data_IF_658404594609
#
_entry.id   IF_658404594609
#
_cell.length_a   1.000
_cell.length_b   1.000
_cell.length_c   1.000
_cell.angle_alpha   90.00
_cell.angle_beta   90.00
_cell.angle_gamma   90.00
#
_symmetry.space_group_name_H-M   'P 1'
#
loop_
_entity.id
_entity.type
_entity.pdbx_description
1 polymer ?
#
# COMPACT_ATOMS: atom_id res chain seq x y z
N UNK A 1 13.68 -34.05 -17.89
CA UNK A 1 13.03 -32.96 -18.71
C UNK A 1 13.30 -32.53 -20.07
N UNK A 2 14.71 -31.79 -20.54
CA UNK A 2 14.84 -31.58 -21.70
C UNK A 2 14.81 -32.63 -22.68
N UNK A 3 15.05 -34.20 -22.37
CA UNK A 3 15.38 -34.72 -23.22
C UNK A 3 13.79 -34.93 -24.12
N UNK A 4 12.63 -35.30 -22.80
CA UNK A 4 10.81 -35.50 -23.39
C UNK A 4 10.64 -34.60 -23.77
N UNK A 5 10.97 -32.99 -24.33
CA UNK A 5 11.01 -31.60 -24.72
C UNK A 5 11.69 -31.74 -26.16
N UNK A 6 12.66 -32.13 -26.01
CA UNK A 6 13.50 -32.25 -27.31
C UNK A 6 12.87 -32.93 -28.11
N UNK A 7 12.21 -34.48 -27.87
CA UNK A 7 11.32 -35.82 -28.68
C UNK A 7 10.56 -34.81 -29.17
N UNK A 8 9.75 -33.46 -28.44
CA UNK A 8 8.04 -33.48 -29.02
C UNK A 8 8.48 -31.78 -29.96
N UNK A 9 9.64 -31.13 -29.63
CA UNK A 9 9.87 -29.78 -30.57
C UNK A 9 10.54 -30.26 -32.06
N UNK A 10 9.53 -29.27 -32.92
CA UNK A 10 10.43 -29.32 -33.96
C UNK A 10 11.71 -29.41 -34.13
N UNK A 11 12.27 -30.36 -34.86
CA UNK A 11 11.81 -31.07 -35.83
C UNK A 11 11.64 -32.59 -36.03
N UNK A 12 11.02 -33.03 -34.61
CA UNK A 12 11.51 -34.13 -34.35
C UNK A 12 9.40 -35.03 -34.92
N UNK A 13 9.62 -36.38 -34.84
CA UNK A 13 8.12 -36.95 -36.06
C UNK A 13 6.88 -36.43 -34.38
N UNK A 14 7.61 -36.45 -33.49
CA UNK A 14 6.41 -36.55 -32.18
C UNK A 14 5.90 -35.00 -32.06
N UNK A 15 6.57 -33.90 -32.79
CA UNK A 15 6.02 -32.61 -32.84
C UNK A 15 4.98 -32.51 -32.84
N UNK A 16 4.38 -33.19 -34.45
CA UNK A 16 3.18 -32.91 -34.37
C UNK A 16 2.28 -34.02 -33.87
N UNK A 17 2.56 -34.03 -32.26
CA UNK A 17 1.32 -35.41 -32.04
C UNK A 17 0.79 -34.21 -30.41
N UNK A 18 -0.38 -34.54 -30.92
CA UNK A 18 -1.32 -33.16 -29.79
C UNK A 18 -0.97 -33.97 -28.57
N UNK A 19 -1.07 -35.26 -28.53
CA UNK A 19 -1.22 -36.34 -27.40
C UNK A 19 0.19 -35.90 -27.01
N UNK A 20 1.72 -36.03 -27.16
CA UNK A 20 2.24 -35.97 -26.60
C UNK A 20 2.91 -35.13 -26.58
N UNK A 21 2.96 -34.19 -27.25
CA UNK A 21 2.76 -32.78 -26.18
C UNK A 21 1.78 -32.57 -25.01
N UNK A 22 0.70 -32.66 -25.01
CA UNK A 22 -0.10 -32.48 -24.19
C UNK A 22 0.57 -33.46 -22.96
N UNK A 23 1.07 -34.79 -23.01
CA UNK A 23 1.62 -35.50 -21.59
C UNK A 23 3.08 -34.37 -21.32
N UNK A 24 4.20 -34.13 -22.41
CA UNK A 24 4.86 -33.80 -22.04
C UNK A 24 4.93 -32.70 -21.12
N UNK A 25 3.67 -31.70 -21.69
CA UNK A 25 3.54 -30.32 -20.88
C UNK A 25 2.63 -30.51 -19.39
N UNK A 26 2.17 -31.49 -19.43
CA UNK A 26 1.44 -32.18 -18.06
C UNK A 26 2.09 -32.51 -17.11
N UNK A 27 3.10 -33.58 -17.64
CA UNK A 27 4.72 -33.96 -16.37
C UNK A 27 5.12 -32.81 -15.76
N UNK A 28 5.64 -31.71 -17.43
CA UNK A 28 6.63 -30.67 -17.31
C UNK A 28 5.75 -29.31 -16.06
N UNK A 29 4.59 -29.32 -16.03
CA UNK A 29 3.60 -28.64 -15.38
C UNK A 29 3.60 -29.14 -13.92
N UNK A 30 3.78 -30.64 -13.80
CA UNK A 30 3.65 -31.10 -12.57
C UNK A 30 4.75 -30.71 -11.48
N UNK A 31 5.79 -30.49 -12.20
CA UNK A 31 7.18 -29.94 -11.72
C UNK A 31 7.73 -28.25 -12.46
N UNK A 32 6.72 -27.60 -12.09
CA UNK A 32 6.83 -26.42 -12.34
C UNK A 32 7.73 -25.54 -11.80
N UNK A 33 8.17 -26.06 -10.40
CA UNK A 33 8.92 -24.82 -9.82
C UNK A 33 10.44 -25.43 -10.03
N UNK A 34 11.21 -26.40 -10.90
CA UNK A 34 12.52 -26.45 -11.24
C UNK A 34 12.88 -26.54 -12.69
N UNK A 35 11.69 -26.20 -13.61
CA UNK A 35 11.98 -25.80 -14.95
C UNK A 35 12.60 -25.00 -15.63
N UNK A 36 14.10 -25.49 -16.42
CA UNK A 36 14.49 -24.23 -16.99
C UNK A 36 13.77 -23.26 -18.00
N UNK A 37 14.36 -22.37 -18.42
CA UNK A 37 13.76 -21.12 -19.27
C UNK A 37 13.09 -21.93 -20.22
N UNK A 38 13.87 -23.03 -21.25
CA UNK A 38 13.14 -23.62 -22.49
C UNK A 38 12.07 -24.35 -22.14
N UNK A 39 12.30 -25.17 -20.83
CA UNK A 39 11.03 -26.15 -20.68
C UNK A 39 9.85 -25.11 -20.29
N UNK A 40 10.24 -23.83 -19.15
CA UNK A 40 8.90 -23.03 -18.81
C UNK A 40 8.29 -22.78 -20.24
N UNK A 41 9.17 -22.32 -21.11
CA UNK A 41 8.34 -21.94 -22.57
C UNK A 41 7.74 -22.65 -23.16
N UNK A 42 7.84 -24.18 -23.15
CA UNK A 42 7.46 -24.86 -23.73
C UNK A 42 6.11 -24.99 -23.23
N UNK A 43 5.99 -25.12 -21.65
CA UNK A 43 4.93 -25.11 -20.78
C UNK A 43 3.75 -24.04 -21.05
N UNK A 44 4.33 -23.01 -21.10
CA UNK A 44 3.34 -21.03 -21.52
C UNK A 44 2.77 -22.35 -23.07
N UNK A 45 3.69 -21.91 -23.77
CA UNK A 45 3.28 -22.09 -25.08
C UNK A 45 2.11 -23.31 -25.36
N UNK A 46 2.36 -24.23 -24.58
CA UNK A 46 1.02 -25.49 -24.88
C UNK A 46 0.58 -25.70 -23.60
N UNK A 47 -0.12 -24.42 -22.78
CA UNK A 47 -0.81 -24.18 -22.19
C UNK A 47 -2.31 -24.52 -22.37
N UNK A 48 -2.67 -24.80 -23.56
CA UNK A 48 -4.21 -24.77 -24.61
C UNK A 48 -4.29 -26.20 -24.63
N UNK A 49 -3.29 -27.37 -24.65
CA UNK A 49 -3.47 -28.53 -24.53
C UNK A 49 -3.61 -29.30 -22.88
N UNK A 50 -3.55 -28.47 -21.87
CA UNK A 50 -3.53 -29.09 -20.58
C UNK A 50 -4.94 -29.00 -20.12
N UNK A 51 -5.47 -29.86 -19.53
CA UNK A 51 -6.42 -29.82 -18.77
C UNK A 51 -6.67 -29.07 -17.91
N UNK A 52 -8.37 -28.33 -17.80
CA UNK A 52 -8.38 -27.07 -16.59
C UNK A 52 -8.09 -27.84 -15.19
N UNK A 53 -8.78 -29.01 -15.16
CA UNK A 53 -8.21 -29.63 -13.88
C UNK A 53 -6.72 -29.37 -13.18
N UNK A 54 -5.71 -29.85 -14.19
CA UNK A 54 -4.46 -29.97 -14.26
C UNK A 54 -3.48 -28.48 -14.04
N UNK A 55 -3.98 -27.39 -14.63
CA UNK A 55 -3.91 -26.00 -14.68
C UNK A 55 -4.60 -25.56 -13.26
N UNK A 56 -5.68 -25.83 -12.65
CA UNK A 56 -5.42 -26.08 -11.56
C UNK A 56 -5.32 -26.44 -9.74
N UNK A 57 -4.76 -27.43 -10.26
CA UNK A 57 -4.17 -27.98 -9.50
C UNK A 57 -2.34 -28.01 -9.53
N UNK A 58 -1.82 -27.34 -10.78
CA UNK A 58 -0.35 -27.30 -10.80
C UNK A 58 -0.16 -25.66 -10.91
N UNK A 59 -1.23 -24.76 -10.87
CA UNK A 59 -1.35 -23.29 -11.62
C UNK A 59 -0.49 -22.25 -10.78
N UNK A 60 -0.60 -22.99 -9.34
CA UNK A 60 -0.28 -22.24 -8.74
C UNK A 60 1.85 -21.80 -8.37
N UNK A 61 2.13 -23.32 -8.83
CA UNK A 61 3.50 -23.43 -8.94
C UNK A 61 4.07 -23.00 -10.29
N UNK A 62 3.35 -23.04 -11.05
CA UNK A 62 3.69 -22.61 -12.69
C UNK A 62 3.79 -20.86 -12.16
N UNK A 63 2.78 -20.40 -11.41
CA UNK A 63 2.59 -18.99 -11.48
C UNK A 63 3.94 -17.99 -10.58
N UNK A 64 3.92 -19.19 -9.20
CA UNK A 64 5.13 -18.57 -8.86
C UNK A 64 6.34 -18.56 -9.32
N UNK A 65 6.41 -19.74 -10.43
CA UNK A 65 8.03 -20.14 -11.11
C UNK A 65 8.05 -18.72 -11.68
N UNK A 66 7.05 -18.61 -12.74
CA UNK A 66 6.94 -17.32 -14.31
C UNK A 66 7.25 -16.18 -13.07
N UNK A 67 6.42 -15.80 -12.04
CA UNK A 67 6.54 -14.59 -11.16
C UNK A 67 8.17 -14.05 -10.88
N UNK A 68 9.00 -15.44 -10.31
CA UNK A 68 10.21 -15.22 -9.72
C UNK A 68 11.06 -14.93 -11.59
N UNK A 69 11.17 -15.97 -12.34
CA UNK A 69 11.79 -15.86 -13.63
C UNK A 69 11.32 -15.08 -14.76
N UNK A 70 10.21 -14.90 -15.33
CA UNK A 70 9.60 -14.21 -15.82
C UNK A 70 8.33 -13.76 -15.99
N UNK A 71 8.21 -12.46 -15.18
CA UNK A 71 6.88 -12.42 -14.34
C UNK A 71 6.43 -10.60 -15.51
N UNK A 72 6.83 -10.94 -16.41
CA UNK A 72 6.21 -10.37 -17.92
C UNK A 72 5.24 -11.58 -18.34
N UNK A 73 5.41 -12.62 -18.90
CA UNK A 73 5.27 -13.45 -19.18
C UNK A 73 3.85 -14.07 -18.25
N UNK A 74 4.19 -14.05 -17.20
CA UNK A 74 2.89 -14.31 -15.88
C UNK A 74 1.88 -13.84 -15.92
N UNK A 75 2.00 -11.71 -16.50
CA UNK A 75 1.09 -10.78 -16.64
C UNK A 75 0.46 -11.10 -18.07
N UNK A 76 1.39 -11.49 -18.99
CA UNK A 76 0.99 -11.75 -20.47
C UNK A 76 -0.15 -12.91 -20.76
N UNK A 77 0.22 -13.77 -19.45
CA UNK A 77 -0.82 -14.75 -19.32
C UNK A 77 -2.09 -14.84 -18.45
N UNK A 78 -1.90 -13.61 -17.56
CA UNK A 78 -3.33 -12.90 -16.71
C UNK A 78 -4.03 -12.24 -17.75
N UNK A 79 -3.63 -11.67 -19.08
CA UNK A 79 -4.51 -11.08 -20.12
C UNK A 79 -4.55 -12.05 -21.03
N UNK A 80 -4.47 -13.30 -20.78
CA UNK A 80 -4.48 -14.41 -21.96
C UNK A 80 -5.77 -14.26 -22.97
N UNK A 81 -5.70 -14.60 -24.24
CA UNK A 81 -6.98 -14.44 -25.02
C UNK A 81 -7.77 -15.66 -24.53
N UNK A 82 -7.34 -16.92 -24.57
CA UNK A 82 -7.82 -18.29 -23.89
C UNK A 82 -8.27 -18.22 -22.50
N UNK A 83 -9.86 -18.24 -22.11
CA UNK A 83 -10.08 -17.55 -21.05
C UNK A 83 -9.90 -18.85 -19.79
N UNK A 84 -9.71 -19.84 -20.24
CA UNK A 84 -9.46 -21.33 -19.07
C UNK A 84 -8.18 -20.38 -18.38
N UNK A 85 -7.07 -20.20 -19.71
CA UNK A 85 -5.88 -20.10 -19.24
C UNK A 85 -5.64 -18.85 -18.13
N UNK A 86 -6.65 -17.84 -18.64
CA UNK A 86 -6.69 -16.68 -17.82
C UNK A 86 -7.30 -16.59 -16.59
N UNK A 87 -8.20 -17.47 -16.62
CA UNK A 87 -8.65 -17.67 -15.36
C UNK A 87 -8.11 -18.79 -14.65
N UNK A 88 -7.85 -19.68 -14.96
CA UNK A 88 -6.85 -20.35 -14.04
C UNK A 88 -5.29 -19.56 -13.65
N UNK A 89 -4.98 -18.99 -14.32
CA UNK A 89 -3.38 -18.05 -13.87
C UNK A 89 -3.92 -17.03 -13.42
N UNK A 90 -5.41 -16.12 -13.23
CA UNK A 90 -5.28 -15.24 -12.27
C UNK A 90 -5.77 -15.82 -10.87
N UNK A 91 -6.54 -17.14 -10.81
CA UNK A 91 -7.03 -17.96 -9.53
C UNK A 91 -5.77 -18.36 -9.04
N UNK A 92 -4.53 -18.61 -9.83
CA UNK A 92 -3.16 -18.93 -9.24
C UNK A 92 -2.18 -18.15 -8.76
N UNK A 93 -2.45 -16.19 -8.85
CA UNK A 93 -1.99 -15.38 -8.32
C UNK A 93 -2.79 -15.32 -7.29
N UNK A 94 -3.79 -15.05 -7.27
CA UNK A 94 -4.60 -14.61 -6.28
C UNK A 94 -4.33 -16.02 -5.25
N UNK A 95 -3.76 -16.90 -4.89
CA UNK A 95 -3.26 -17.88 -3.87
C UNK A 95 -2.12 -18.02 -3.97
N UNK A 96 -1.30 -16.83 -4.49
CA UNK A 96 0.47 -16.41 -3.77
C UNK A 96 0.21 -15.29 -2.91
N UNK A 97 1.07 -15.37 -1.45
CA UNK A 97 1.21 -15.03 -0.51
C UNK A 97 1.21 -12.51 -1.01
N UNK A 98 0.69 -12.13 -0.63
CA UNK A 98 0.84 -10.54 -1.09
C UNK A 98 2.54 -10.05 -1.11
N UNK A 99 2.95 -10.43 0.06
CA UNK A 99 4.26 -9.91 0.14
C UNK A 99 5.37 -10.93 -0.86
N UNK A 100 4.63 -12.39 -1.08
CA UNK A 100 5.95 -12.63 -1.88
C UNK A 100 5.71 -11.90 -3.67
N UNK A 101 4.78 -11.80 -4.29
CA UNK A 101 4.53 -10.82 -5.13
C UNK A 101 4.61 -9.98 -5.15
N UNK A 102 4.47 -8.47 -4.17
CA UNK A 102 5.20 -7.81 -3.94
C UNK A 102 6.86 -7.57 -4.15
N UNK A 103 7.82 -8.68 -3.58
CA UNK A 103 8.86 -8.84 -3.33
C UNK A 103 9.49 -8.82 -5.23
N UNK A 104 8.65 -9.58 -5.80
CA UNK A 104 9.05 -9.73 -6.94
C UNK A 104 8.61 -8.61 -8.12
N UNK A 105 7.89 -7.71 -8.02
CA UNK A 105 8.04 -6.18 -8.64
C UNK A 105 8.89 -5.43 -8.79
N UNK A 106 9.22 -4.55 -9.87
CA UNK A 106 10.03 -3.65 -10.28
C UNK A 106 9.42 -2.24 -10.41
N UNK A 107 9.97 -1.16 -10.41
CA UNK A 107 9.19 -0.14 -10.95
C UNK A 107 9.54 -0.01 -11.94
N UNK A 108 8.49 0.73 -12.94
CA UNK A 108 8.41 0.89 -14.49
C UNK A 108 8.47 0.32 -15.03
N UNK A 109 7.55 -1.40 -14.90
CA UNK A 109 7.92 -2.16 -15.71
C UNK A 109 6.16 -2.65 -15.77
N UNK A 110 5.83 -2.53 -17.61
CA UNK A 110 3.90 -2.32 -17.55
C UNK A 110 3.34 -3.96 -17.28
N UNK A 111 3.97 -4.68 -16.21
CA UNK A 111 3.29 -5.56 -15.74
C UNK A 111 3.24 -5.93 -14.48
N UNK A 112 3.38 -4.26 -13.68
CA UNK A 112 2.48 -4.41 -12.62
C UNK A 112 1.45 -4.36 -12.78
N UNK A 113 0.67 -3.66 -13.68
CA UNK A 113 -0.84 -2.80 -13.77
C UNK A 113 -1.62 -4.37 -14.06
N UNK A 114 -1.04 -5.42 -14.90
CA UNK A 114 -2.13 -6.58 -14.68
C UNK A 114 -2.19 -7.65 -13.27
N UNK A 115 -0.86 -7.57 -12.95
CA UNK A 115 -0.73 -7.80 -11.78
C UNK A 115 -2.12 -7.49 -10.37
N UNK A 116 -1.75 -5.77 -10.55
CA UNK A 116 -2.78 -5.10 -9.25
C UNK A 116 -4.05 -5.53 -9.98
N UNK A 117 -5.03 -5.49 -11.19
CA UNK A 117 -5.90 -5.77 -11.26
C UNK A 117 -6.54 -7.07 -10.66
N UNK A 118 -5.68 -8.41 -10.37
CA UNK A 118 -5.80 -9.66 -10.08
C UNK A 118 -5.27 -9.34 -8.20
N UNK A 119 -4.77 -8.44 -7.84
CA UNK A 119 -4.23 -8.01 -6.28
C UNK A 119 -3.98 -6.64 -5.87
N UNK A 120 -5.66 -6.52 -5.79
CA UNK A 120 -5.40 -4.86 -5.64
C UNK A 120 -5.49 -4.90 -4.03
N UNK A 121 -5.08 -5.80 -3.44
CA UNK A 121 -4.53 -5.81 -1.74
C UNK A 121 -2.74 -5.32 -1.64
N UNK A 122 -2.04 -5.49 -3.12
CA UNK A 122 -0.88 -5.44 -2.95
C UNK A 122 -0.38 -4.52 -2.53
N UNK A 123 -1.00 -2.65 -2.37
CA UNK A 123 -0.84 -1.81 -2.02
C UNK A 123 -1.05 -1.70 -0.11
N UNK A 124 -1.59 -2.64 0.40
CA UNK A 124 -1.43 -2.84 1.72
C UNK A 124 -0.53 -3.18 2.43
N UNK A 125 1.00 -3.87 1.44
CA UNK A 125 1.64 -3.84 2.20
C UNK A 125 3.12 -2.91 1.75
N UNK A 126 4.43 -2.85 2.51
CA UNK A 126 5.43 -2.05 2.59
C UNK A 126 6.05 -2.37 1.79
N UNK A 127 6.10 -3.38 1.56
CA UNK A 127 7.09 -4.56 0.28
C UNK A 127 6.76 -3.80 -1.29
N UNK A 128 5.44 -3.71 -1.29
CA UNK A 128 5.25 -3.15 -2.82
C UNK A 128 5.15 -1.72 -3.13
N UNK A 129 5.18 -1.24 -2.42
CA UNK A 129 5.80 0.42 -2.41
C UNK A 129 7.27 0.52 -2.32
N UNK A 130 7.98 -0.06 -1.50
CA UNK A 130 9.54 -0.09 -1.21
C UNK A 130 10.13 -0.31 -3.02
N UNK A 131 9.32 -1.60 -3.80
CA UNK A 131 9.98 -2.12 -4.42
C UNK A 131 9.19 -1.09 -6.34
N UNK A 132 7.82 -0.62 -5.92
CA UNK A 132 7.91 -0.16 -7.04
C UNK A 132 8.04 1.25 -7.11
N UNK A 133 8.46 1.72 -5.95
CA UNK A 133 7.84 3.32 -5.87
C UNK A 133 6.73 4.05 -6.60
N UNK A 134 5.69 3.30 -6.45
CA UNK A 134 4.50 3.97 -7.32
C UNK A 134 3.98 5.06 -7.36
N UNK A 135 3.88 6.17 -7.84
CA UNK A 135 2.86 7.14 -7.67
C UNK A 135 1.32 6.89 -7.39
N UNK A 136 0.30 7.70 -6.96
CA UNK A 136 -0.88 7.61 -6.57
C UNK A 136 -1.51 7.27 -8.04
N UNK A 137 -0.90 8.26 -9.60
CA UNK A 137 -1.67 8.38 -10.02
C UNK A 137 -1.91 7.09 -11.24
N UNK A 138 -0.48 6.17 -10.86
CA UNK A 138 -0.51 4.48 -11.55
C UNK A 138 -1.72 4.11 -10.69
N UNK A 139 -1.46 3.96 -9.55
CA UNK A 139 -2.23 2.84 -8.55
C UNK A 139 -4.08 3.21 -9.40
N UNK A 140 -4.38 4.35 -9.54
CA UNK A 140 -5.31 5.15 -9.88
C UNK A 140 -5.94 4.43 -11.53
N UNK A 141 -4.73 4.66 -12.37
CA UNK A 141 -4.81 4.13 -14.16
C UNK A 141 -5.07 2.52 -13.57
N UNK A 142 -5.04 2.12 -12.55
CA UNK A 142 -4.53 0.75 -11.96
C UNK A 142 -6.14 0.14 -11.95
N UNK A 143 -6.61 1.31 -11.06
CA UNK A 143 -8.35 0.83 -10.54
C UNK A 143 -8.24 0.92 -9.37
N UNK A 144 -7.13 1.17 -8.78
CA UNK A 144 -7.00 1.03 -7.34
C UNK A 144 -7.17 2.47 -6.65
N UNK A 145 -8.11 2.38 -5.58
CA UNK A 145 -8.48 3.53 -4.75
C UNK A 145 -7.85 3.24 -3.79
N UNK A 146 -6.70 4.51 -3.32
CA UNK A 146 -6.39 4.94 -2.34
C UNK A 146 -7.06 5.46 -1.34
N UNK A 147 -7.49 4.89 -0.45
CA UNK A 147 -8.32 5.55 0.53
C UNK A 147 -8.41 4.38 2.18
N UNK A 148 -7.78 3.37 2.07
CA UNK A 148 -7.75 2.55 3.23
C UNK A 148 -6.43 3.00 3.93
N UNK A 149 -6.61 2.96 5.34
CA UNK A 149 -5.59 2.79 6.21
C UNK A 149 -4.07 2.37 6.11
N UNK A 150 -4.95 0.96 6.03
CA UNK A 150 -3.75 0.17 5.52
C UNK A 150 -2.52 0.60 4.63
N UNK A 151 -3.48 0.74 3.37
CA UNK A 151 -2.15 0.95 2.54
C UNK A 151 -1.90 2.34 2.55
N UNK A 152 -2.24 3.64 3.48
CA UNK A 152 -1.36 4.26 4.01
C UNK A 152 -0.16 4.06 4.68
N UNK A 153 -0.41 3.58 5.51
CA UNK A 153 0.61 2.77 6.40
C UNK A 153 2.18 2.07 5.69
N UNK A 154 1.00 1.71 4.60
CA UNK A 154 2.46 0.86 4.03
C UNK A 154 2.98 1.38 3.20
N UNK A 155 2.41 2.61 2.45
CA UNK A 155 3.15 3.78 1.57
C UNK A 155 4.15 4.31 3.01
N UNK A 156 3.18 4.81 4.16
CA UNK A 156 4.71 5.52 4.93
C UNK A 156 5.98 4.83 5.10
N UNK A 157 5.98 3.21 5.50
CA UNK A 157 6.48 2.30 5.83
C UNK A 157 7.78 1.96 4.06
N UNK A 158 7.34 1.59 2.91
CA UNK A 158 7.90 1.34 1.96
C UNK A 158 8.32 2.90 1.13
N UNK A 159 7.39 3.77 1.19
CA UNK A 159 7.73 5.08 -0.06
C UNK A 159 9.44 5.67 0.57
N UNK A 160 10.51 5.66 -0.45
CA UNK A 160 11.08 6.68 0.05
C UNK A 160 11.77 7.44 -1.17
N UNK A 161 10.77 7.48 -2.56
CA UNK A 161 11.13 8.45 -3.79
C UNK A 161 10.02 9.95 -3.34
N UNK A 162 10.62 10.87 -3.48
CA UNK A 162 9.95 12.34 -3.11
C UNK A 162 8.77 12.19 -3.95
N UNK A 163 9.08 12.44 -5.03
CA UNK A 163 7.89 12.55 -6.21
C UNK A 163 6.35 11.77 -5.44
N UNK A 164 6.91 10.00 -5.29
CA UNK A 164 6.03 8.90 -4.71
C UNK A 164 5.30 9.52 -3.53
N UNK A 165 6.11 9.90 -2.74
CA UNK A 165 5.16 10.34 -1.36
C UNK A 165 4.42 11.72 -1.62
N UNK A 166 4.73 12.85 -2.23
CA UNK A 166 4.10 13.90 -2.45
C UNK A 166 2.77 13.47 -3.40
N UNK A 167 2.70 12.20 -4.40
CA UNK A 167 1.77 11.90 -5.22
C UNK A 167 0.60 11.42 -4.42
N UNK A 168 1.49 10.75 -3.23
CA UNK A 168 0.28 9.60 -2.18
C UNK A 168 -0.07 10.78 -1.18
N UNK A 169 0.58 11.31 -0.56
CA UNK A 169 0.29 12.65 0.32
C UNK A 169 -1.01 13.38 0.23
N UNK A 170 -0.79 13.53 -1.07
CA UNK A 170 -1.93 14.48 -1.65
C UNK A 170 -2.94 13.96 -2.11
N UNK A 171 -3.48 12.69 -2.78
CA UNK A 171 -4.48 11.58 -2.49
C UNK A 171 -5.20 11.43 -1.04
N UNK A 172 -4.21 11.14 0.12
CA UNK A 172 -5.01 10.93 1.25
C UNK A 172 -4.97 12.43 2.07
N UNK A 173 -4.24 13.12 2.15
CA UNK A 173 -4.32 14.56 2.48
C UNK A 173 -3.38 14.62 3.94
N UNK A 174 -3.16 15.96 3.99
CA UNK A 174 -1.69 15.75 5.39
C UNK A 174 -2.62 15.46 6.87
N UNK A 175 -3.41 15.80 7.01
CA UNK A 175 -4.27 15.32 7.93
C UNK A 175 -4.27 13.69 8.70
N UNK A 176 -4.37 12.79 7.69
CA UNK A 176 -4.68 11.70 7.82
C UNK A 176 -2.61 11.38 7.64
N UNK A 177 -1.80 11.68 6.69
CA UNK A 177 -0.75 11.35 6.94
C UNK A 177 -0.07 11.31 8.07
N UNK A 178 -0.24 12.88 9.02
CA UNK A 178 0.12 12.84 10.06
C UNK A 178 -0.40 12.14 11.55
N UNK A 179 -1.65 11.63 11.09
CA UNK A 179 -1.98 10.49 12.04
C UNK A 179 -1.99 9.44 12.10
N UNK A 180 -0.90 8.58 10.83
CA UNK A 180 -0.82 7.57 10.41
C UNK A 180 0.54 7.51 10.63
N UNK A 181 1.41 8.26 10.54
CA UNK A 181 2.74 8.62 11.26
C UNK A 181 2.76 8.67 12.42
N UNK A 182 2.34 9.23 13.22
CA UNK A 182 2.00 9.37 15.02
C UNK A 182 1.49 7.97 15.07
N UNK A 183 0.68 7.57 14.59
CA UNK A 183 0.25 6.00 15.09
C UNK A 183 1.33 4.31 14.84
N UNK A 184 2.36 4.93 13.73
CA UNK A 184 2.83 4.22 13.69
C UNK A 184 4.76 4.10 14.23
N UNK A 185 4.50 5.47 14.39
CA UNK A 185 5.70 5.93 15.33
C UNK A 185 5.15 5.24 17.08
N UNK A 186 3.85 5.46 17.67
CA UNK A 186 3.54 4.56 18.69
C UNK A 186 3.49 3.30 18.87
N UNK A 187 3.59 2.68 17.61
CA UNK A 187 3.80 1.36 17.15
C UNK A 187 5.35 0.55 17.60
N UNK A 188 6.16 1.71 17.59
CA UNK A 188 7.64 1.54 18.07
C UNK A 188 8.20 1.08 16.12
N UNK A 189 7.31 1.29 15.14
CA UNK A 189 7.87 1.28 13.64
C UNK A 189 9.08 2.23 13.82
N UNK A 190 9.51 1.78 12.48
CA UNK A 190 10.49 2.53 12.26
C UNK A 190 10.17 3.27 10.36
N UNK A 191 10.01 4.46 10.92
CA UNK A 191 9.37 5.34 9.38
C UNK A 191 10.86 5.99 8.77
N UNK A 192 11.32 5.38 8.39
CA UNK A 192 12.91 5.54 7.57
C UNK A 192 13.01 7.12 7.33
N UNK A 193 11.76 7.32 6.22
CA UNK A 193 11.36 8.49 5.49
C UNK A 193 10.55 9.75 6.26
N UNK A 194 10.52 9.69 7.55
CA UNK A 194 10.07 10.56 8.56
C UNK A 194 9.97 11.88 8.04
N UNK A 195 10.83 12.69 8.05
CA UNK A 195 11.54 14.39 7.53
C UNK A 195 10.86 14.13 6.03
N UNK A 196 10.65 13.13 5.19
CA UNK A 196 9.88 13.62 3.52
C UNK A 196 8.81 13.68 4.05
N UNK A 197 8.19 12.84 4.44
CA UNK A 197 6.42 12.62 5.18
C UNK A 197 6.26 14.39 5.59
N UNK A 198 6.97 14.81 6.90
CA UNK A 198 6.60 15.72 7.13
C UNK A 198 7.00 16.93 6.57
N UNK A 199 8.11 17.44 6.15
CA UNK A 199 8.28 17.87 4.79
C UNK A 199 6.95 18.25 4.18
N UNK A 200 6.34 17.34 3.81
CA UNK A 200 5.65 17.23 2.39
C UNK A 200 4.09 17.76 2.92
N UNK A 201 3.28 17.15 4.33
CA UNK A 201 2.11 17.60 5.15
C UNK A 201 2.58 19.06 5.15
N UNK A 202 4.00 19.63 6.03
CA UNK A 202 3.90 20.95 5.98
C UNK A 202 3.55 22.15 5.38
N UNK A 203 3.74 21.31 3.58
CA UNK A 203 3.00 22.60 2.92
C UNK A 203 1.41 22.76 3.49
N UNK A 204 0.79 22.27 3.64
CA UNK A 204 -0.84 22.40 4.51
C UNK A 204 -0.36 23.09 6.23
N UNK A 205 -0.33 24.28 6.02
CA UNK A 205 -0.08 24.54 7.57
C UNK A 205 -1.21 24.39 8.38
N UNK A 206 -2.97 24.69 7.79
CA UNK A 206 -4.28 24.47 8.44
C UNK A 206 -4.18 23.03 9.09
N UNK A 207 -3.83 22.22 8.05
CA UNK A 207 -3.80 20.78 8.33
C UNK A 207 -3.51 20.35 9.75
N UNK A 208 -1.84 20.79 9.92
CA UNK A 208 -0.89 20.79 10.92
C UNK A 208 -1.41 21.43 12.38
N UNK A 209 -1.77 22.33 11.79
CA UNK A 209 -2.66 22.65 13.39
C UNK A 209 -3.72 22.37 13.74
N UNK A 210 -4.70 22.07 12.68
CA UNK A 210 -5.89 21.01 12.99
C UNK A 210 -5.40 19.71 13.86
N UNK A 211 -4.46 19.18 13.35
CA UNK A 211 -3.69 17.87 13.78
C UNK A 211 -3.31 18.35 15.16
N UNK A 212 -2.41 18.92 15.87
CA UNK A 212 -1.61 19.42 16.79
C UNK A 212 -2.72 19.75 17.76
N UNK A 213 -3.42 20.60 17.65
CA UNK A 213 -4.67 20.68 18.17
C UNK A 213 -5.59 19.64 18.69
N UNK A 214 -5.87 18.83 17.95
CA UNK A 214 -6.66 17.63 18.35
C UNK A 214 -6.35 16.41 18.98
N UNK A 215 -4.66 16.18 18.90
CA UNK A 215 -4.16 15.18 19.54
C UNK A 215 -4.10 15.46 20.84
N UNK A 216 -3.98 14.66 21.24
CA UNK A 216 -4.11 14.39 23.20
C UNK A 216 -2.17 14.14 23.61
N UNK A 217 -1.77 13.22 22.75
CA UNK A 217 -0.46 12.36 23.11
C UNK A 217 0.19 12.73 21.71
N UNK A 218 0.90 13.61 21.67
CA UNK A 218 1.74 13.49 20.75
C UNK A 218 3.32 13.54 20.52
N UNK A 219 3.72 12.01 19.72
CA UNK A 219 4.89 11.76 19.77
C UNK A 219 6.43 13.07 19.35
N UNK A 220 6.83 12.76 20.58
CA UNK A 220 8.16 14.13 20.91
C UNK A 220 8.76 14.26 19.45
N UNK A 221 9.61 12.56 18.70
CA UNK A 221 9.85 13.30 17.36
C UNK A 221 9.49 13.17 16.21
N UNK A 222 7.89 13.22 16.42
CA UNK A 222 7.06 13.88 15.21
C UNK A 222 6.93 15.12 15.64
N UNK A 223 6.93 15.71 16.64
CA UNK A 223 6.81 17.40 16.80
C UNK A 223 8.51 17.95 16.64
N UNK A 224 9.34 17.38 16.87
CA UNK A 224 10.30 17.83 16.74
C UNK A 224 10.58 17.90 15.20
N UNK A 225 10.11 17.06 14.37
CA UNK A 225 10.16 16.90 13.05
C UNK A 225 9.10 18.56 12.41
N UNK A 226 8.11 18.66 12.78
CA UNK A 226 7.20 19.22 11.95
C UNK A 226 8.08 20.73 12.57
N UNK A 227 8.32 21.15 13.92
CA UNK A 227 8.91 22.37 13.89
C UNK A 227 10.18 22.65 13.59
N UNK A 228 10.92 21.62 12.46
CA UNK A 228 12.22 21.94 12.03
C UNK A 228 11.81 22.32 10.61
N UNK A 229 10.44 21.76 10.12
CA UNK A 229 10.02 22.32 8.87
C UNK A 229 9.30 23.38 8.78
N UNK A 230 8.57 23.62 9.96
CA UNK A 230 7.90 25.16 9.97
C UNK A 230 8.06 26.27 11.00
N UNK A 231 8.04 27.51 10.33
CA UNK A 231 8.68 28.64 11.35
C UNK A 231 8.01 28.53 12.28
N UNK A 232 8.12 29.20 13.20
CA UNK A 232 7.06 29.44 14.28
C UNK A 232 5.79 29.72 14.25
N UNK A 233 5.62 31.13 13.23
CA UNK A 233 4.27 31.98 13.17
C UNK A 233 3.44 31.26 12.15
N UNK A 234 4.10 30.02 11.40
CA UNK A 234 3.65 29.18 10.29
C UNK A 234 2.57 28.68 10.16
N UNK A 235 2.26 28.49 11.74
CA UNK A 235 0.87 27.80 12.53
C UNK A 235 -0.02 28.39 12.91
N UNK A 236 -1.32 28.77 12.01
CA UNK A 236 -2.46 29.60 12.51
C UNK A 236 -2.92 29.53 14.07
N UNK A 237 -2.76 29.81 14.97
CA UNK A 237 -3.40 29.51 16.24
C UNK A 237 -4.58 31.00 16.01
N UNK A 238 -5.58 30.58 16.53
CA UNK A 238 -6.82 31.10 16.60
C UNK A 238 -6.97 31.75 18.37
N UNK A 239 -5.39 31.37 19.23
CA UNK A 239 -4.90 31.95 20.27
C UNK A 239 -4.38 32.68 20.20
N UNK A 240 -4.02 34.09 20.77
CA UNK A 240 -2.32 35.11 20.91
C UNK A 240 -1.65 34.54 21.54
N UNK A 241 -2.00 32.90 22.42
CA UNK A 241 -0.57 32.47 22.58
C UNK A 241 0.03 31.22 21.76
N UNK A 242 1.06 31.71 21.37
CA UNK A 242 1.87 30.51 20.77
C UNK A 242 1.64 29.28 21.49
N UNK A 243 1.24 28.31 20.58
CA UNK A 243 1.67 26.81 21.27
C UNK A 243 2.96 25.99 21.65
N UNK A 244 3.89 27.08 21.06
CA UNK A 244 5.26 26.59 21.44
C UNK A 244 6.06 27.57 22.62
N UNK A 245 5.31 28.20 23.41
CA UNK A 245 5.90 28.83 24.49
C UNK A 245 5.00 28.67 25.70
N UNK A 246 4.04 27.34 25.38
CA UNK A 246 3.67 27.14 26.89
C UNK A 246 4.32 25.91 27.31
N UNK A 247 5.68 25.83 27.52
CA UNK A 247 6.66 25.00 28.34
C UNK A 247 7.34 26.07 28.62
N UNK A 248 7.95 27.43 28.31
CA UNK A 248 8.87 28.45 28.42
C UNK A 248 8.63 29.52 29.44
N UNK A 249 7.54 30.34 29.82
CA UNK A 249 7.25 30.93 30.68
C UNK A 249 6.42 31.12 31.61
N UNK A 250 7.23 30.11 32.68
CA UNK A 250 7.03 30.40 34.23
C UNK A 250 8.15 30.58 34.75
N UNK A 251 8.82 31.89 34.39
CA UNK A 251 10.41 31.77 35.34
C UNK A 251 10.15 33.20 35.78
N UNK A 252 9.06 32.89 37.14
CA UNK A 252 8.31 34.55 37.95
C UNK A 252 8.60 33.93 39.03
N UNK A 253 9.44 33.26 39.23
CA UNK A 253 9.78 32.68 41.35
C UNK A 253 10.63 32.37 41.52
N UNK A 254 11.48 31.98 42.33
CA UNK A 254 12.66 31.90 42.91
C UNK A 254 12.72 30.38 43.53
N UNK A 255 12.94 29.30 43.48
CA UNK A 255 13.45 28.69 44.65
C UNK A 255 12.45 27.36 44.62
N UNK A 256 12.64 26.38 43.90
CA UNK A 256 12.12 25.36 44.34
C UNK A 256 12.22 23.97 43.03
N UNK A 257 12.97 23.21 42.83
CA UNK A 257 13.31 22.32 41.88
C UNK A 257 11.80 20.86 41.79
N UNK A 258 10.97 21.51 40.63
CA UNK A 258 10.08 20.04 40.72
C UNK A 258 10.72 19.28 39.90
N UNK A 259 10.14 17.89 40.43
CA UNK A 259 10.48 16.18 40.89
C UNK A 259 9.59 16.32 39.26
N UNK A 260 9.96 15.22 38.46
CA UNK A 260 9.20 14.22 37.20
C UNK A 260 7.60 14.01 37.50
N UNK A 261 6.97 14.74 38.23
CA UNK A 261 5.73 13.55 37.86
C UNK A 261 4.51 14.61 38.26
N UNK A 262 4.15 15.57 37.01
CA UNK A 262 2.78 16.44 37.07
C UNK A 262 2.64 16.63 35.64
N UNK A 263 2.68 15.62 34.62
CA UNK A 263 2.03 15.48 33.49
C UNK A 263 0.50 15.47 33.15
N UNK A 264 -0.23 14.94 34.54
CA UNK A 264 -1.28 14.18 34.85
C UNK A 264 -2.51 15.21 35.34
N UNK A 265 -2.91 16.19 34.99
CA UNK A 265 -4.33 17.22 35.40
C UNK A 265 -4.26 18.09 34.62
N UNK A 266 -4.88 18.51 33.62
CA UNK A 266 -5.66 19.53 32.83
C UNK A 266 -7.08 19.20 32.38
N UNK A 267 -7.19 18.75 33.21
CA UNK A 267 -8.85 18.37 33.07
C UNK A 267 -9.39 19.37 31.71
N UNK A 268 -9.77 19.15 30.74
CA UNK A 268 -10.27 19.83 29.41
C UNK A 268 -11.90 19.89 29.70
N UNK A 269 -12.73 20.98 30.66
CA UNK A 269 -14.40 21.36 30.92
C UNK A 269 -14.56 21.45 29.55
N UNK A 270 -15.72 20.57 28.71
CA UNK A 270 -16.32 20.79 27.95
C UNK A 270 -17.29 22.25 27.43
N UNK A 271 -17.54 23.40 27.33
CA UNK A 271 -18.22 24.63 27.49
C UNK A 271 -19.72 24.35 27.01
N UNK A 272 -20.46 24.63 28.32
CA UNK A 272 -21.98 24.52 27.50
C UNK A 272 -22.34 24.71 26.48
N UNK A 273 -23.14 24.00 25.36
CA UNK A 273 -24.06 24.42 24.80
C UNK A 273 -24.75 25.29 24.90
N UNK A 274 -25.11 26.47 23.91
CA UNK A 274 -26.07 26.95 24.14
C UNK A 274 -27.22 26.44 22.90
N UNK A 275 -28.32 26.50 24.17
CA UNK A 275 -29.69 26.27 23.56
C UNK A 275 -30.19 27.15 22.70
N UNK A 276 -30.35 26.45 21.35
CA UNK A 276 -31.41 26.86 20.34
C UNK A 276 -32.95 26.67 20.78
N UNK A 277 -33.33 27.49 21.11
CA UNK A 277 -34.91 27.61 21.32
C UNK A 277 -36.00 28.03 19.96
N UNK A 278 -36.31 26.48 19.68
CA UNK A 278 -37.43 26.32 18.71
C UNK A 278 -38.66 26.60 19.37
N UNK A 279 -38.85 27.94 18.73
CA UNK A 279 -40.67 28.05 18.89
C UNK A 279 -41.39 27.03 17.93
N UNK A 280 -42.48 26.63 18.41
CA UNK A 280 -43.56 25.81 18.10
C UNK A 280 -44.63 27.06 16.84
N UNK A 281 -45.41 26.15 15.85
CA UNK A 281 -46.27 26.64 15.18
C UNK A 281 -47.68 26.07 15.81
N UNK A 282 -48.98 27.03 16.91
CA UNK A 282 -49.88 27.08 16.77
C UNK A 282 -51.00 26.36 16.09
N UNK A 283 -51.18 25.13 15.89
CA UNK A 283 -52.47 24.72 14.60
C UNK A 283 -53.97 25.67 15.43
N UNK A 284 -54.44 26.22 14.35
CA UNK A 284 -55.69 26.82 14.56
C UNK A 284 -56.72 25.70 13.74
N UNK A 285 -57.64 25.36 14.54
CA UNK A 285 -58.21 24.36 13.71
C UNK A 285 -59.72 25.42 14.03
N UNK A 286 -60.16 25.60 12.89
CA UNK A 286 -61.93 26.10 12.88
C UNK A 286 -62.58 25.26 11.51
N UNK A 287 -64.23 25.25 12.08
CA UNK A 287 -65.20 24.35 11.33
C UNK A 287 -65.60 24.49 10.33
#
# INVERSE_FOLDING_TARGET
>A
MADAIALVTPPTPLSASKVAREMVASVALSHADILDDAALNYVVDNLDLISEHDLAAHGQQLAGHLLKAAPGKLAALIDDERLSVRVSMKAAVERIDANVVAQNLKAGEDWVRPLLAVRPDLPETPVFWQRTQAKAADLQQAGIKLQAEAQLAAAVLGLNDQLSIESVARVFGSASVLKCVQQLLAEERDVSELRRWVKEVCHQPEAVASFLSHTLALNPRLVSCIAAELAPDAVPNDYGVDPWLADGLDNGEAGKRPTANRIASLRIHPRPERAVQKRRPTAVFDV
#
